data_IF_694351960332
#
_entry.id   IF_694351960332
#
_cell.length_a   1.000
_cell.length_b   1.000
_cell.length_c   1.000
_cell.angle_alpha   90.00
_cell.angle_beta   90.00
_cell.angle_gamma   90.00
#
_symmetry.space_group_name_H-M   'P 1'
#
loop_
_entity.id
_entity.type
_entity.pdbx_description
1 polymer ?
#
# COMPACT_ATOMS: atom_id res chain seq x y z
N UNK A 1 8.08 10.00 0.69
CA UNK A 1 6.55 9.24 1.10
C UNK A 1 6.37 10.20 2.02
N UNK A 2 6.75 10.19 3.42
CA UNK A 2 6.46 10.34 4.28
C UNK A 2 5.73 11.35 5.29
N UNK A 3 5.97 12.71 5.40
CA UNK A 3 5.13 13.85 5.82
C UNK A 3 3.97 14.42 4.77
N UNK A 4 4.23 13.44 3.54
CA UNK A 4 3.19 14.38 2.10
C UNK A 4 2.15 13.46 2.12
N UNK A 5 2.36 12.08 1.89
CA UNK A 5 1.14 11.10 1.75
C UNK A 5 0.09 11.20 2.72
N UNK A 6 0.06 11.07 4.26
CA UNK A 6 -1.12 11.67 4.87
C UNK A 6 -1.65 12.93 4.75
N UNK A 7 -1.28 14.12 4.15
CA UNK A 7 -1.76 15.15 3.41
C UNK A 7 -2.58 15.07 2.12
N UNK A 8 -2.58 14.02 1.43
CA UNK A 8 -3.47 14.14 0.17
C UNK A 8 -4.37 13.34 0.61
N UNK A 9 -5.51 13.93 -0.58
CA UNK A 9 -7.10 12.46 -0.68
C UNK A 9 -6.71 11.17 -0.70
N UNK A 10 -5.70 10.29 -0.99
CA UNK A 10 -5.46 9.24 -0.81
C UNK A 10 -4.78 8.73 0.40
N UNK A 11 -3.88 9.60 1.09
CA UNK A 11 -3.76 9.22 2.32
C UNK A 11 -4.41 9.39 3.36
N UNK A 12 -5.58 10.10 3.21
CA UNK A 12 -6.79 9.90 3.94
C UNK A 12 -8.16 8.49 3.91
N UNK A 13 -8.22 8.57 2.47
CA UNK A 13 -9.15 7.37 2.21
C UNK A 13 -8.14 5.81 2.59
N UNK A 14 -6.98 5.96 1.99
CA UNK A 14 -5.92 4.55 2.82
C UNK A 14 -4.97 5.30 3.49
N UNK A 15 -4.94 5.37 4.92
CA UNK A 15 -3.97 6.09 5.30
C UNK A 15 -2.30 5.08 5.46
N UNK A 16 -1.37 5.03 5.49
CA UNK A 16 -0.50 4.34 5.62
C UNK A 16 -0.37 3.91 6.85
N UNK A 17 0.11 2.37 7.21
CA UNK A 17 0.70 1.80 8.12
C UNK A 17 1.63 0.99 7.90
N UNK A 18 3.24 1.54 8.37
CA UNK A 18 4.06 0.56 8.18
C UNK A 18 3.93 -0.47 8.48
N UNK A 19 4.73 -1.75 8.51
CA UNK A 19 4.93 -3.24 8.88
C UNK A 19 6.16 -3.41 8.63
N UNK A 20 6.43 -3.99 9.64
CA UNK A 20 8.05 -4.32 9.23
C UNK A 20 7.94 -6.21 8.15
N UNK A 21 8.60 -5.90 7.37
CA UNK A 21 8.27 -7.17 6.17
C UNK A 21 8.50 -9.16 7.43
N UNK A 22 9.19 -9.02 8.22
CA UNK A 22 9.48 -9.99 9.21
C UNK A 22 8.09 -10.10 10.30
N UNK A 23 7.33 -8.88 9.99
CA UNK A 23 5.90 -9.24 11.06
C UNK A 23 4.39 -9.13 10.16
N UNK A 24 5.12 -9.34 8.85
CA UNK A 24 3.65 -9.22 8.04
C UNK A 24 3.19 -10.99 8.57
N UNK A 25 3.47 -12.04 8.89
CA UNK A 25 3.27 -13.45 9.12
C UNK A 25 2.18 -13.15 10.38
N UNK A 26 2.43 -12.17 11.40
CA UNK A 26 1.85 -11.73 12.68
C UNK A 26 0.91 -10.63 12.48
N UNK A 27 0.91 -9.99 11.29
CA UNK A 27 0.39 -8.84 11.31
C UNK A 27 -1.26 -8.82 10.97
N UNK A 28 -1.99 -9.95 10.89
CA UNK A 28 -3.53 -10.24 11.23
C UNK A 28 -3.61 -9.75 9.65
N UNK A 29 -2.86 -9.54 8.56
CA UNK A 29 -2.90 -9.54 6.99
C UNK A 29 -3.15 -10.73 6.16
N UNK A 30 -4.14 -10.56 5.51
CA UNK A 30 -3.81 -11.75 4.19
C UNK A 30 -3.84 -11.74 2.56
N UNK A 31 -1.97 -11.17 2.59
CA UNK A 31 -1.52 -11.07 1.49
C UNK A 31 -1.90 -12.29 0.11
N UNK A 32 -2.18 -11.70 -0.38
CA UNK A 32 -1.87 -12.86 -1.67
C UNK A 32 -0.43 -13.57 -1.96
N UNK A 33 -0.02 -12.72 -1.94
CA UNK A 33 1.46 -13.28 -2.01
C UNK A 33 2.84 -13.03 -0.97
N UNK A 34 3.76 -13.88 -0.69
CA UNK A 34 4.64 -12.87 0.25
C UNK A 34 5.48 -11.70 -0.24
N UNK A 35 6.11 -10.95 0.36
CA UNK A 35 6.56 -9.55 0.23
C UNK A 35 8.39 -10.09 0.20
N UNK A 36 8.47 -10.04 -1.00
CA UNK A 36 9.92 -10.09 -1.66
C UNK A 36 10.52 -9.07 -1.71
N UNK A 37 10.63 -7.91 -1.73
CA UNK A 37 10.78 -6.92 -2.02
C UNK A 37 10.69 -5.52 -0.94
N UNK A 38 11.60 -4.57 -0.99
CA UNK A 38 11.37 -3.65 0.36
C UNK A 38 11.90 -2.23 -0.29
N UNK A 39 11.03 -1.20 -0.62
CA UNK A 39 9.96 -0.80 0.16
C UNK A 39 9.00 -1.74 -0.66
N UNK A 40 7.40 -2.26 -0.29
CA UNK A 40 6.28 -2.88 -0.84
C UNK A 40 5.16 -2.45 -0.53
N UNK A 41 4.34 -1.74 -0.88
CA UNK A 41 3.28 -0.58 -1.07
C UNK A 41 1.91 -1.79 -0.76
N UNK A 42 1.40 -1.94 0.13
CA UNK A 42 0.14 -2.85 0.15
C UNK A 42 -1.24 -2.62 0.31
N UNK A 43 -2.19 -2.08 -0.72
CA UNK A 43 -3.84 -1.86 -0.61
C UNK A 43 -4.48 -2.80 0.02
N UNK A 44 -5.15 -2.69 1.18
CA UNK A 44 -5.70 -3.79 1.89
C UNK A 44 -6.94 -3.29 2.10
N UNK A 45 -8.38 -3.72 2.15
CA UNK A 45 -9.62 -3.71 2.72
C UNK A 45 -9.67 -4.91 3.45
N UNK A 46 -10.33 -5.18 4.50
CA UNK A 46 -11.17 -5.81 5.41
C UNK A 46 -10.00 -6.76 5.70
N UNK A 47 -8.86 -6.41 6.06
CA UNK A 47 -7.41 -6.81 6.51
C UNK A 47 -7.09 -7.60 4.84
N UNK A 48 -7.80 -8.11 3.99
CA UNK A 48 -7.52 -8.57 2.47
C UNK A 48 -6.69 -7.68 1.61
N UNK A 49 -5.75 -8.38 0.79
CA UNK A 49 -4.41 -7.33 0.13
C UNK A 49 -6.18 -7.20 -1.61
N UNK A 50 -6.27 -6.12 -2.10
CA UNK A 50 -6.66 -5.68 -3.09
C UNK A 50 -5.33 -5.26 -4.37
N UNK A 51 -4.34 -5.31 -3.72
CA UNK A 51 -3.43 -4.64 -4.63
C UNK A 51 -1.96 -4.34 -4.09
N UNK A 52 -0.98 -4.26 -4.84
CA UNK A 52 0.49 -3.76 -4.23
C UNK A 52 1.65 -3.18 -5.76
N UNK A 53 2.17 -2.04 -4.75
CA UNK A 53 3.33 -1.94 -5.60
C UNK A 53 4.86 -2.20 -4.95
N UNK A 54 5.35 -3.02 -5.88
CA UNK A 54 6.83 -3.69 -5.27
C UNK A 54 8.03 -2.65 -6.14
N UNK A 55 8.84 -1.96 -4.66
CA UNK A 55 9.91 -1.48 -4.92
C UNK A 55 9.38 0.14 -5.22
N UNK A 56 10.39 0.99 -5.24
CA UNK A 56 10.39 2.46 -5.08
C UNK A 56 11.49 3.03 -5.96
N UNK A 57 11.24 2.93 -7.22
CA UNK A 57 12.11 3.81 -8.50
C UNK A 57 12.22 5.02 -8.40
N UNK A 58 11.09 6.05 -7.85
CA UNK A 58 11.49 7.47 -7.85
C UNK A 58 9.79 7.64 -7.44
N UNK A 59 9.39 8.82 -7.20
CA UNK A 59 8.24 9.71 -6.96
C UNK A 59 7.23 9.54 -7.82
N UNK A 60 7.22 9.60 -8.92
CA UNK A 60 6.40 10.39 -10.42
C UNK A 60 6.00 8.68 -10.39
N UNK A 61 6.49 7.82 -10.74
CA UNK A 61 6.34 6.05 -10.99
C UNK A 61 5.35 5.55 -9.50
N UNK A 62 5.87 5.98 -8.12
CA UNK A 62 4.32 5.79 -7.17
C UNK A 62 3.18 6.40 -7.31
N UNK A 63 3.68 7.94 -7.60
CA UNK A 63 2.29 8.69 -7.57
C UNK A 63 1.30 7.78 -9.00
N UNK A 64 1.83 7.17 -10.00
CA UNK A 64 1.03 7.04 -11.33
C UNK A 64 0.64 5.63 -10.99
N UNK A 65 1.32 4.47 -10.21
CA UNK A 65 0.88 3.16 -9.79
C UNK A 65 0.15 3.64 -8.47
N UNK A 66 0.44 4.26 -8.05
CA UNK A 66 -0.91 4.76 -6.24
C UNK A 66 -2.45 4.90 -7.21
N UNK A 67 -2.57 5.95 -8.27
CA UNK A 67 -3.63 6.13 -8.66
C UNK A 67 -3.95 4.79 -9.40
N UNK A 68 -3.98 4.04 -9.91
CA UNK A 68 -4.42 3.00 -10.83
C UNK A 68 -4.56 1.83 -9.12
N UNK A 69 -3.62 2.13 -8.72
CA UNK A 69 -3.70 1.43 -7.12
C UNK A 69 -5.60 1.48 -6.55
N UNK A 70 -5.72 2.47 -6.54
CA UNK A 70 -7.18 3.48 -6.12
C UNK A 70 -8.23 3.09 -6.21
N UNK A 71 -8.17 2.85 -7.58
CA UNK A 71 -9.57 2.61 -8.51
C UNK A 71 -9.78 1.09 -8.33
N UNK A 72 -9.21 0.18 -7.33
CA UNK A 72 -9.52 -0.89 -7.10
C UNK A 72 -10.44 -0.90 -5.73
N UNK A 73 -10.47 1.01 -4.81
CA UNK A 73 -11.19 0.77 -3.61
C UNK A 73 -12.81 0.65 -4.18
N UNK A 74 -13.47 -0.02 -3.08
CA UNK A 74 -14.56 -0.19 -3.21
C UNK A 74 -15.32 1.48 -3.32
N UNK A 75 -16.42 1.65 -4.15
CA UNK A 75 -17.24 2.59 -3.95
C UNK A 75 -17.93 2.99 -2.35
N UNK A 76 -17.76 4.16 -2.27
CA UNK A 76 -18.34 4.15 -0.76
C UNK A 76 -19.83 3.95 -0.72
#
# INVERSE_FOLDING_TARGET
MGPIYPKTPEGRRAPIREVEKRDVPTSGLTLARPVRYTPTFVLVVDKAELGRIEGYPGEEFFWARLAKLMELLPAE
#
